data_IF_221520701151
#
_entry.id   IF_221520701151
#
_cell.length_a   1.000
_cell.length_b   1.000
_cell.length_c   1.000
_cell.angle_alpha   90.00
_cell.angle_beta   90.00
_cell.angle_gamma   90.00
#
_symmetry.space_group_name_H-M   'P 1'
#
loop_
_entity.id
_entity.type
_entity.pdbx_description
1 polymer ?
#
# COMPACT_ATOMS: atom_id res chain seq x y z
N UNK A 1 -27.68 -4.72 34.97
CA UNK A 1 -27.17 -5.76 34.81
C UNK A 1 -26.23 -5.59 33.30
N UNK A 2 -25.04 -5.34 33.62
CA UNK A 2 -24.10 -4.68 32.63
C UNK A 2 -23.07 -5.71 32.06
N UNK A 3 -22.56 -5.83 30.91
CA UNK A 3 -21.61 -6.78 30.27
C UNK A 3 -21.30 -7.75 30.20
N UNK A 4 -21.92 -8.18 29.12
CA UNK A 4 -21.65 -9.67 28.37
C UNK A 4 -20.96 -9.38 27.17
N UNK A 5 -20.09 -8.00 26.62
CA UNK A 5 -19.65 -7.47 25.63
C UNK A 5 -18.26 -7.88 25.74
N UNK A 6 -17.59 -7.70 26.69
CA UNK A 6 -16.02 -7.49 26.96
C UNK A 6 -15.05 -9.34 26.65
N UNK A 7 -15.78 -10.46 26.47
CA UNK A 7 -14.81 -11.31 26.61
C UNK A 7 -14.49 -11.63 25.17
N UNK A 8 -14.51 -11.31 24.57
CA UNK A 8 -14.45 -12.14 22.73
C UNK A 8 -13.45 -11.02 22.32
N UNK A 9 -12.40 -10.37 22.99
CA UNK A 9 -11.67 -9.76 22.66
C UNK A 9 -9.74 -10.64 22.92
N UNK A 10 -10.27 -11.01 24.17
CA UNK A 10 -9.16 -11.64 24.91
C UNK A 10 -8.65 -12.98 24.58
N UNK A 11 -9.24 -13.80 23.70
CA UNK A 11 -8.66 -15.09 23.66
C UNK A 11 -8.42 -15.37 22.51
N UNK A 12 -7.71 -14.26 21.23
CA UNK A 12 -6.94 -14.49 20.17
C UNK A 12 -5.64 -14.47 20.56
N UNK A 13 -4.86 -14.11 21.91
CA UNK A 13 -3.54 -14.40 22.23
C UNK A 13 -2.74 -15.50 22.71
N UNK A 14 -3.46 -16.29 22.99
CA UNK A 14 -3.05 -17.46 23.04
C UNK A 14 -2.34 -18.55 22.28
N UNK A 15 -1.55 -18.28 21.60
CA UNK A 15 -1.14 -18.89 20.91
C UNK A 15 0.32 -18.43 20.18
N UNK A 16 1.24 -18.00 20.99
CA UNK A 16 2.43 -16.84 20.19
C UNK A 16 3.71 -17.62 20.87
N UNK A 17 3.92 -18.18 21.71
CA UNK A 17 5.28 -18.74 21.92
C UNK A 17 6.15 -19.67 20.60
N UNK A 18 5.17 -20.17 20.60
CA UNK A 18 5.94 -21.62 19.20
C UNK A 18 5.86 -20.65 17.76
N UNK A 19 5.35 -19.38 17.64
CA UNK A 19 5.21 -18.86 15.71
C UNK A 19 6.43 -17.96 16.64
N UNK A 20 6.84 -17.14 17.96
CA UNK A 20 7.74 -16.15 17.62
C UNK A 20 9.01 -17.18 17.34
N UNK A 21 9.22 -17.99 17.71
CA UNK A 21 10.39 -19.21 17.36
C UNK A 21 10.76 -19.72 16.75
N UNK A 22 9.39 -20.24 15.85
CA UNK A 22 9.46 -20.40 14.02
C UNK A 22 9.53 -20.10 12.91
N UNK A 23 8.83 -18.37 13.03
CA UNK A 23 8.62 -17.61 12.08
C UNK A 23 9.86 -16.79 12.12
N UNK A 24 10.50 -16.07 10.98
CA UNK A 24 10.95 -15.04 11.03
C UNK A 24 10.48 -13.79 11.29
N UNK A 25 11.44 -13.66 11.56
CA UNK A 25 11.23 -11.17 11.98
C UNK A 25 10.37 -10.72 11.05
N UNK A 26 10.73 -10.85 9.76
CA UNK A 26 10.02 -10.50 8.68
C UNK A 26 8.83 -10.96 8.20
N UNK A 27 8.63 -12.44 8.41
CA UNK A 27 7.54 -12.87 8.27
C UNK A 27 5.94 -12.35 9.55
N UNK A 28 6.83 -12.39 10.49
CA UNK A 28 6.05 -11.81 11.67
C UNK A 28 5.78 -10.28 11.40
N UNK A 29 6.68 -9.62 10.87
CA UNK A 29 6.43 -8.04 10.50
C UNK A 29 5.06 -7.89 9.37
N UNK A 30 4.99 -8.98 8.67
CA UNK A 30 4.20 -9.04 7.50
C UNK A 30 2.70 -9.59 7.39
N UNK A 31 2.50 -10.36 8.81
CA UNK A 31 1.49 -10.85 9.08
C UNK A 31 0.66 -9.91 10.19
N UNK A 32 1.30 -9.39 10.93
CA UNK A 32 1.14 -7.95 11.85
C UNK A 32 0.46 -6.87 10.70
N UNK A 33 1.12 -6.53 9.79
CA UNK A 33 0.75 -5.64 9.11
C UNK A 33 -0.42 -5.89 8.07
N UNK A 34 -0.67 -6.85 7.84
CA UNK A 34 -1.84 -8.02 6.59
C UNK A 34 -2.82 -7.91 8.07
N UNK A 35 -2.52 -8.26 9.06
CA UNK A 35 -3.81 -8.61 10.18
C UNK A 35 -4.66 -7.25 10.54
N UNK A 36 -3.50 -6.06 11.24
CA UNK A 36 -4.24 -4.51 11.66
C UNK A 36 -4.73 -4.32 9.99
N UNK A 37 -4.64 -4.21 8.88
CA UNK A 37 -5.16 -3.67 7.48
C UNK A 37 -6.64 -4.60 7.58
N UNK A 38 -6.68 -5.92 7.64
CA UNK A 38 -8.27 -6.49 7.76
C UNK A 38 -8.70 -5.84 9.20
N UNK A 39 -8.70 -5.93 9.93
CA UNK A 39 -9.26 -5.51 11.21
C UNK A 39 -9.63 -3.68 11.09
N UNK A 40 -8.47 -2.95 10.06
CA UNK A 40 -9.43 -1.73 9.76
C UNK A 40 -10.40 -1.28 8.73
N UNK A 41 -10.28 -2.49 7.93
CA UNK A 41 -11.41 -2.52 6.64
C UNK A 41 -12.64 -3.03 7.45
N UNK A 42 -12.39 -4.13 8.48
CA UNK A 42 -13.09 -4.80 9.16
C UNK A 42 -14.58 -3.65 10.17
N UNK A 43 -13.47 -2.81 10.63
CA UNK A 43 -13.98 -1.57 11.29
C UNK A 43 -14.58 -0.38 10.33
N UNK A 44 -14.46 -0.54 9.36
CA UNK A 44 -15.29 0.44 8.17
C UNK A 44 -14.28 1.42 7.86
N UNK A 45 -12.85 1.45 8.19
CA UNK A 45 -11.83 2.46 7.62
C UNK A 45 -11.46 2.04 6.45
N UNK A 46 -11.12 2.60 5.41
CA UNK A 46 -10.95 2.56 4.15
C UNK A 46 -9.78 1.17 3.62
N UNK A 47 -10.12 0.55 2.58
CA UNK A 47 -9.29 -0.62 2.23
C UNK A 47 -8.01 -0.09 2.26
N UNK A 48 -7.10 -1.31 2.21
CA UNK A 48 -5.50 -0.33 1.52
C UNK A 48 -5.64 -0.34 0.29
N UNK A 49 -4.69 0.36 -0.25
CA UNK A 49 -4.70 0.85 -1.68
C UNK A 49 -3.29 0.15 -2.18
N UNK A 50 -2.84 -0.78 -3.46
CA UNK A 50 -1.53 -0.99 -3.94
C UNK A 50 -1.41 -0.70 -4.81
N UNK A 51 -0.93 0.42 -5.42
CA UNK A 51 -0.72 1.11 -6.88
C UNK A 51 0.34 -0.16 -7.51
N UNK A 52 0.60 -0.48 -8.37
CA UNK A 52 1.43 -0.78 -9.57
C UNK A 52 1.73 0.22 -11.03
N UNK A 53 2.34 0.28 -11.27
CA UNK A 53 3.28 0.89 -12.45
C UNK A 53 3.03 0.23 -13.56
N UNK A 54 2.34 0.33 -14.56
CA UNK A 54 2.69 -0.70 -15.94
C UNK A 54 3.73 0.00 -16.85
N UNK A 55 4.07 -1.12 -17.68
CA UNK A 55 4.99 -0.33 -18.44
C UNK A 55 4.66 0.77 -19.37
N UNK A 56 3.85 0.95 -19.73
CA UNK A 56 3.28 1.63 -20.85
C UNK A 56 2.80 3.01 -19.93
N UNK A 57 3.15 3.05 -18.65
CA UNK A 57 2.98 4.47 -17.84
C UNK A 57 1.62 4.51 -16.68
N UNK A 58 0.48 3.51 -17.52
CA UNK A 58 -0.42 3.44 -16.75
C UNK A 58 -0.24 2.88 -15.51
N UNK A 59 -1.22 3.03 -14.68
CA UNK A 59 -1.25 2.46 -12.73
C UNK A 59 -2.29 1.78 -12.49
N UNK A 60 -1.90 0.17 -12.73
CA UNK A 60 -3.17 -0.19 -11.79
C UNK A 60 -3.21 0.18 -10.48
N UNK A 61 -4.30 0.18 -9.63
CA UNK A 61 -4.92 0.43 -8.59
C UNK A 61 -5.33 -0.96 -7.70
N UNK A 62 -5.45 -1.54 -6.90
CA UNK A 62 -5.62 -2.51 -6.35
C UNK A 62 -6.35 -2.41 -5.08
N UNK A 63 -7.06 -2.57 -4.40
CA UNK A 63 -7.70 -2.44 -3.50
C UNK A 63 -8.22 -3.15 -2.59
N UNK A 64 -7.84 -2.97 -1.40
CA UNK A 64 -8.18 -4.02 -0.41
C UNK A 64 -7.02 -5.35 0.10
N UNK A 65 -7.46 -5.78 1.25
CA UNK A 65 -6.79 -7.06 1.20
C UNK A 65 -6.72 -8.58 0.58
N UNK A 66 -7.77 -8.55 -0.12
CA UNK A 66 -7.72 -9.86 -1.09
C UNK A 66 -6.88 -9.67 -2.17
N UNK A 67 -7.68 -8.33 -2.60
CA UNK A 67 -7.17 -8.31 -4.46
C UNK A 67 -5.52 -8.06 -3.87
N UNK A 68 -5.15 -7.28 -2.77
CA UNK A 68 -3.95 -7.30 -2.15
C UNK A 68 -2.68 -8.64 -2.18
N UNK A 69 -3.47 -9.28 -1.83
CA UNK A 69 -2.90 -10.82 -1.82
C UNK A 69 -3.03 -11.71 -3.34
N UNK A 70 -4.16 -11.45 -3.97
CA UNK A 70 -3.87 -12.13 -5.33
C UNK A 70 -2.56 -11.83 -6.29
N UNK A 71 -2.83 -10.27 -5.63
CA UNK A 71 -2.01 -9.24 -6.74
C UNK A 71 -0.58 -10.02 -6.62
N UNK A 72 0.01 -10.13 -5.47
CA UNK A 72 1.61 -10.49 -4.28
C UNK A 72 1.94 -11.88 -4.99
N UNK A 73 0.36 -12.62 -4.85
CA UNK A 73 0.60 -14.06 -5.57
C UNK A 73 1.11 -14.14 -7.17
N UNK A 74 -0.30 -13.80 -7.89
CA UNK A 74 0.52 -13.48 -9.32
C UNK A 74 1.95 -12.85 -9.58
N UNK A 75 2.46 -12.08 -8.94
CA UNK A 75 3.92 -11.35 -8.99
C UNK A 75 4.67 -12.67 -9.00
N UNK A 76 4.70 -13.27 -7.79
CA UNK A 76 5.59 -14.35 -7.67
C UNK A 76 5.23 -15.72 -8.41
N UNK A 77 3.74 -15.89 -8.51
CA UNK A 77 4.05 -16.60 -10.09
C UNK A 77 4.67 -16.10 -11.09
N UNK A 78 4.36 -15.44 -11.47
CA UNK A 78 4.35 -15.32 -13.15
C UNK A 78 6.15 -14.16 -13.01
N UNK A 79 6.50 -13.71 -12.25
CA UNK A 79 7.81 -13.84 -12.34
C UNK A 79 8.23 -12.58 -13.40
N UNK A 80 9.37 -12.62 -13.78
CA UNK A 80 9.71 -11.79 -14.65
C UNK A 80 8.34 -11.57 -15.96
N UNK A 81 8.00 -12.30 -16.23
CA UNK A 81 6.49 -12.11 -17.15
C UNK A 81 5.38 -11.32 -16.48
N UNK A 82 5.15 -11.19 -15.19
CA UNK A 82 4.66 -10.43 -14.65
C UNK A 82 3.82 -9.41 -15.67
N UNK A 83 4.79 -8.37 -15.57
CA UNK A 83 4.52 -7.04 -16.23
C UNK A 83 3.93 -7.22 -18.12
N UNK A 84 4.63 -8.67 -18.62
CA UNK A 84 3.91 -8.72 -20.12
C UNK A 84 2.44 -9.27 -20.24
N UNK A 85 2.17 -10.16 -19.20
CA UNK A 85 1.03 -10.26 -19.14
C UNK A 85 -0.06 -9.34 -18.66
N UNK A 86 -0.10 -8.60 -17.47
CA UNK A 86 -0.51 -7.17 -17.52
C UNK A 86 -0.91 -6.37 -18.50
N UNK A 87 0.20 -6.45 -19.40
CA UNK A 87 -0.10 -5.45 -20.85
C UNK A 87 -0.47 -6.07 -21.90
N UNK A 88 -0.25 -7.53 -22.15
CA UNK A 88 -1.10 -8.32 -23.52
C UNK A 88 -2.04 -9.47 -23.16
N UNK A 89 -2.08 -9.79 -21.37
CA UNK A 89 -3.30 -10.60 -21.54
C UNK A 89 -4.48 -10.54 -21.13
N UNK A 90 -5.88 -10.58 -21.93
CA UNK A 90 -7.18 -10.19 -21.35
C UNK A 90 -7.64 -10.69 -20.38
N UNK A 91 -7.09 -12.08 -19.95
CA UNK A 91 -7.52 -12.66 -18.86
C UNK A 91 -7.11 -12.10 -17.44
N UNK A 92 -5.86 -11.41 -17.49
CA UNK A 92 -5.51 -10.23 -16.46
C UNK A 92 -6.60 -9.24 -16.50
N UNK A 93 -6.41 -8.89 -17.35
CA UNK A 93 -7.08 -7.43 -17.38
C UNK A 93 -8.73 -7.69 -17.12
N UNK A 94 -9.61 -8.96 -17.53
CA UNK A 94 -10.88 -9.14 -16.90
C UNK A 94 -10.97 -9.75 -15.35
N UNK A 95 -9.54 -10.08 -14.56
CA UNK A 95 -9.64 -10.89 -13.75
C UNK A 95 -9.23 -9.10 -12.39
N UNK A 96 -8.08 -8.49 -12.99
CA UNK A 96 -7.83 -7.37 -12.03
C UNK A 96 -8.96 -6.38 -12.72
N UNK A 97 -9.69 -6.47 -13.42
CA UNK A 97 -10.74 -4.82 -13.91
C UNK A 97 -10.19 -3.68 -14.83
N UNK A 98 -8.99 -3.87 -15.14
CA UNK A 98 -8.81 -3.36 -15.84
C UNK A 98 -8.26 -2.71 -17.36
N UNK A 99 -7.84 -1.61 -18.02
CA UNK A 99 -7.21 -2.00 -19.37
C UNK A 99 -5.97 -1.10 -19.33
N UNK A 100 -4.92 -1.39 -19.97
CA UNK A 100 -3.76 -0.99 -19.95
C UNK A 100 -3.81 -0.01 -21.27
N UNK A 101 -2.89 0.90 -21.22
CA UNK A 101 -2.39 1.84 -22.51
C UNK A 101 -1.91 1.05 -23.27
N UNK A 102 -2.44 0.90 -24.87
CA UNK A 102 -1.45 0.16 -25.84
C UNK A 102 -0.48 1.11 -26.18
N UNK A 103 -0.04 2.38 -25.67
CA UNK A 103 1.11 2.70 -26.43
C UNK A 103 1.47 3.54 -25.21
N UNK A 104 2.80 3.67 -25.09
CA UNK A 104 3.64 4.56 -23.58
C UNK A 104 3.28 5.71 -24.45
N UNK A 105 2.93 6.59 -23.32
CA UNK A 105 3.03 8.10 -23.27
C UNK A 105 4.62 9.13 -23.48
N UNK A 106 4.11 10.06 -24.46
CA UNK A 106 5.21 10.96 -24.90
C UNK A 106 6.03 11.12 -24.15
N UNK A 107 7.16 10.68 -23.75
CA UNK A 107 8.50 11.34 -22.93
C UNK A 107 8.45 12.89 -22.44
N UNK A 108 7.68 12.91 -21.37
CA UNK A 108 7.74 14.69 -21.12
C UNK A 108 9.23 15.31 -21.26
N UNK A 109 9.57 16.41 -21.98
CA UNK A 109 10.82 16.91 -21.74
C UNK A 109 11.46 17.51 -20.55
N UNK A 110 12.84 17.96 -20.46
CA UNK A 110 13.54 17.92 -19.42
C UNK A 110 13.10 19.30 -18.56
N UNK A 111 12.26 20.09 -19.49
CA UNK A 111 12.16 21.55 -19.18
C UNK A 111 10.53 21.27 -18.45
N UNK A 112 9.70 20.26 -18.86
CA UNK A 112 8.36 20.02 -18.45
C UNK A 112 8.57 19.57 -16.99
N UNK A 113 9.23 18.53 -17.04
CA UNK A 113 9.50 17.66 -15.71
C UNK A 113 10.15 18.65 -15.00
N UNK A 114 10.82 19.69 -15.12
CA UNK A 114 11.57 20.54 -13.83
C UNK A 114 10.33 21.30 -13.39
N UNK A 115 9.42 21.78 -14.21
CA UNK A 115 8.11 22.72 -13.62
C UNK A 115 7.06 21.89 -13.29
N UNK A 116 7.08 20.57 -13.51
CA UNK A 116 5.67 19.87 -12.82
C UNK A 116 6.07 19.03 -11.88
N UNK A 117 7.52 18.82 -11.85
CA UNK A 117 7.89 18.03 -10.32
C UNK A 117 9.37 18.22 -9.73
N UNK A 118 9.92 19.62 -10.26
CA UNK A 118 10.21 20.34 -9.71
C UNK A 118 10.52 20.67 -8.18
N UNK A 119 11.32 21.00 -7.15
CA UNK A 119 10.96 21.09 -5.69
C UNK A 119 9.87 22.49 -5.52
N UNK A 120 9.63 23.17 -6.57
CA UNK A 120 8.79 24.41 -6.16
C UNK A 120 7.47 23.85 -7.16
N UNK A 121 7.45 22.43 -7.21
CA UNK A 121 6.00 22.31 -7.59
C UNK A 121 5.27 22.49 -6.68
N UNK A 122 3.50 22.48 -7.08
CA UNK A 122 2.46 22.71 -5.83
C UNK A 122 2.15 21.61 -5.13
N UNK A 123 2.75 20.30 -5.37
CA UNK A 123 2.66 19.34 -4.89
C UNK A 123 3.96 19.23 -3.75
N UNK A 124 5.23 19.24 -4.28
CA UNK A 124 6.38 19.83 -3.38
C UNK A 124 6.37 20.60 -2.32
N UNK A 125 5.69 21.91 -2.38
CA UNK A 125 5.13 22.77 -1.44
C UNK A 125 4.15 22.74 -0.63
N UNK A 126 3.35 21.64 -1.27
CA UNK A 126 1.98 21.64 -0.19
C UNK A 126 2.72 20.58 0.43
N UNK A 127 3.52 19.30 0.33
CA UNK A 127 4.08 18.11 1.17
C UNK A 127 5.10 18.98 2.45
N UNK A 128 5.71 20.01 2.17
CA UNK A 128 6.41 21.13 2.86
C UNK A 128 5.73 21.41 3.63
N UNK A 129 4.95 22.58 3.42
CA UNK A 129 4.25 22.54 4.42
C UNK A 129 3.50 21.72 5.90
N UNK A 130 2.92 21.04 5.11
CA UNK A 130 2.52 20.20 5.83
C UNK A 130 3.45 18.89 6.83
N UNK A 131 4.29 19.21 6.53
CA UNK A 131 5.54 18.34 7.17
C UNK A 131 6.06 19.48 8.53
N UNK A 132 6.43 20.51 7.64
CA UNK A 132 6.72 21.91 8.78
C UNK A 132 5.85 21.54 10.28
N UNK A 133 4.56 21.41 10.21
CA UNK A 133 3.37 21.64 11.22
C UNK A 133 3.63 20.39 11.77
N UNK A 134 4.35 19.32 11.17
CA UNK A 134 4.45 17.59 12.24
C UNK A 134 5.83 17.86 13.12
N UNK A 135 6.62 18.53 12.43
CA UNK A 135 8.12 18.78 13.25
C UNK A 135 8.13 19.90 14.03
N UNK A 136 7.35 20.69 14.20
CA UNK A 136 7.36 22.06 15.05
C UNK A 136 6.43 21.61 16.11
N UNK A 137 5.59 20.65 16.52
CA UNK A 137 4.60 19.76 17.36
C UNK A 137 5.30 18.88 18.02
N UNK A 138 6.26 18.12 17.02
CA UNK A 138 7.47 17.19 17.68
C UNK A 138 8.67 18.04 18.59
N UNK A 139 9.53 18.91 17.88
CA UNK A 139 10.10 19.81 18.96
C UNK A 139 9.38 20.61 20.18
N UNK A 140 8.24 20.97 19.83
CA UNK A 140 7.27 21.61 21.17
C UNK A 140 7.38 20.11 22.25
N UNK A 141 7.06 18.89 21.62
CA UNK A 141 7.22 17.82 22.57
C UNK A 141 8.55 17.37 22.84
N UNK A 142 9.53 17.72 22.43
CA UNK A 142 10.66 17.60 22.91
C UNK A 142 11.77 18.27 23.66
N UNK A 143 10.88 19.76 23.85
CA UNK A 143 11.15 20.80 24.74
C UNK A 143 12.76 21.68 24.11
N UNK A 144 12.85 21.60 22.81
CA UNK A 144 13.80 21.98 21.62
C UNK A 144 13.44 23.32 21.21
N UNK A 145 12.28 23.90 21.61
CA UNK A 145 11.99 25.39 21.31
C UNK A 145 12.55 26.42 22.19
#
# INVERSE_FOLDING_TARGET
MSDTSAISASKLSAGHLGDALRRSRRERASQRSTFRALLASLGGAEPPATRIRLQHGDCLTVQGVAATHRLAFLRRFLAGGFQAHLQHNPLMHDVLGFRPAAERPERMSAAEKRLVRGGQSVGARARAASRGWSRDAKAEFLGLG
#
